data_IF_133395164525
#
_entry.id   IF_133395164525
#
_cell.length_a   1.000
_cell.length_b   1.000
_cell.length_c   1.000
_cell.angle_alpha   90.00
_cell.angle_beta   90.00
_cell.angle_gamma   90.00
#
_symmetry.space_group_name_H-M   'P 1'
#
loop_
_entity.id
_entity.type
_entity.pdbx_description
1 polymer ?
#
# COMPACT_ATOMS: atom_id res chain seq x y z
N UNK A 1 -14.25 -4.57 -18.71
CA UNK A 1 -13.87 -3.10 -17.36
C UNK A 1 -13.43 -1.99 -18.22
N UNK A 2 -13.82 -0.65 -18.15
CA UNK A 2 -13.07 0.46 -18.33
C UNK A 2 -11.20 0.25 -18.40
N UNK A 3 -10.51 0.71 -19.55
CA UNK A 3 -8.77 0.35 -19.13
C UNK A 3 -8.56 1.20 -18.06
N UNK A 4 -7.56 1.00 -17.45
CA UNK A 4 -7.55 1.78 -16.12
C UNK A 4 -6.70 2.70 -16.52
N UNK A 5 -6.16 4.13 -16.03
CA UNK A 5 -5.35 4.76 -15.80
C UNK A 5 -4.49 5.28 -14.99
N UNK A 6 -3.86 5.40 -14.47
CA UNK A 6 -2.71 5.91 -13.83
C UNK A 6 -1.98 7.38 -14.02
N UNK A 7 -2.49 8.58 -13.30
CA UNK A 7 -2.59 9.59 -13.83
C UNK A 7 -1.61 10.02 -12.44
N UNK A 8 -1.18 11.07 -12.53
CA UNK A 8 -0.46 12.81 -12.20
C UNK A 8 0.62 12.37 -11.59
N UNK A 9 1.25 10.91 -11.66
CA UNK A 9 3.10 10.35 -11.97
C UNK A 9 3.50 11.60 -12.94
N UNK A 10 4.54 11.67 -12.28
CA UNK A 10 5.50 12.71 -13.67
C UNK A 10 6.53 11.48 -14.59
N UNK A 11 6.62 12.11 -15.30
CA UNK A 11 7.60 11.36 -16.50
C UNK A 11 8.93 10.81 -16.21
N UNK A 12 9.72 11.80 -15.55
CA UNK A 12 10.69 11.58 -14.74
C UNK A 12 10.79 10.57 -13.55
N UNK A 13 10.45 10.12 -13.05
CA UNK A 13 9.88 9.06 -11.83
C UNK A 13 9.82 7.84 -12.43
N UNK A 14 10.91 6.85 -11.51
CA UNK A 14 10.47 5.15 -11.16
C UNK A 14 9.21 5.18 -10.88
N UNK A 15 8.71 3.70 -11.64
CA UNK A 15 7.56 3.67 -11.41
C UNK A 15 7.50 2.09 -10.58
N UNK A 16 6.31 2.69 -9.14
CA UNK A 16 6.53 1.06 -8.77
C UNK A 16 5.28 0.48 -8.74
N UNK A 17 3.90 1.64 -8.77
CA UNK A 17 2.54 0.47 -9.40
C UNK A 17 2.78 0.54 -10.81
N UNK A 18 3.03 -0.29 -11.58
CA UNK A 18 2.75 -0.50 -13.23
C UNK A 18 1.22 -0.50 -13.21
N UNK A 19 0.76 0.08 -14.65
CA UNK A 19 -0.98 -0.52 -15.26
C UNK A 19 -0.78 -1.82 -14.89
N UNK A 20 0.03 -2.91 -15.20
CA UNK A 20 -0.21 -4.46 -15.22
C UNK A 20 -0.35 -4.75 -13.64
N UNK A 21 0.34 -3.87 -12.51
CA UNK A 21 0.01 -3.85 -10.62
C UNK A 21 -1.16 -3.80 -10.79
N UNK A 22 -1.48 -2.57 -11.19
CA UNK A 22 -3.22 -1.92 -10.95
C UNK A 22 -4.23 -2.91 -11.51
N UNK A 23 -3.81 -2.91 -12.57
CA UNK A 23 -5.30 -4.09 -13.42
C UNK A 23 -5.06 -5.64 -12.39
N UNK A 24 -4.04 -6.25 -12.02
CA UNK A 24 -3.88 -7.60 -11.14
C UNK A 24 -4.52 -7.25 -9.76
N UNK A 25 -4.22 -5.98 -9.16
CA UNK A 25 -4.93 -5.30 -7.93
C UNK A 25 -6.53 -5.30 -8.35
N UNK A 26 -7.06 -4.56 -8.82
CA UNK A 26 -8.01 -4.31 -9.35
C UNK A 26 -9.10 -5.44 -9.56
N UNK A 27 -9.57 -6.46 -9.73
CA UNK A 27 -10.39 -7.69 -9.27
C UNK A 27 -10.21 -7.56 -7.73
N UNK A 28 -9.32 -7.36 -6.81
CA UNK A 28 -9.80 -7.62 -5.30
C UNK A 28 -9.71 -6.29 -4.29
N UNK A 29 -10.10 -5.08 -5.27
CA UNK A 29 -10.94 -3.80 -4.49
C UNK A 29 -12.08 -4.09 -4.32
N UNK A 30 -12.79 -3.41 -3.58
CA UNK A 30 -14.42 -3.42 -3.64
C UNK A 30 -15.24 -3.18 -4.56
N UNK A 31 -15.79 -3.77 -4.87
CA UNK A 31 -16.79 -3.45 -6.24
C UNK A 31 -16.86 -1.95 -7.01
N UNK A 32 -17.34 -1.34 -5.91
CA UNK A 32 -17.55 0.00 -6.14
C UNK A 32 -15.99 0.84 -6.67
N UNK A 33 -14.98 0.37 -6.44
CA UNK A 33 -13.63 0.71 -7.12
C UNK A 33 -13.62 0.40 -8.43
N UNK A 34 -13.62 -0.75 -8.37
CA UNK A 34 -13.74 -1.69 -9.71
C UNK A 34 -14.33 -1.09 -10.70
N UNK A 35 -15.17 -0.53 -10.90
CA UNK A 35 -15.55 0.17 -12.08
C UNK A 35 -14.92 2.02 -12.49
N UNK A 36 -14.04 1.97 -11.28
CA UNK A 36 -13.46 3.32 -11.56
C UNK A 36 -12.01 2.98 -12.74
N UNK A 37 -12.05 4.52 -13.91
CA UNK A 37 -11.06 4.44 -14.77
C UNK A 37 -9.76 5.04 -14.68
N UNK A 38 -9.62 5.65 -13.48
CA UNK A 38 -8.81 6.18 -12.94
C UNK A 38 -8.04 5.92 -11.88
N UNK A 39 -6.58 5.93 -11.27
CA UNK A 39 -6.21 6.37 -10.06
C UNK A 39 -5.16 7.17 -10.01
N UNK A 40 -4.97 7.83 -9.05
CA UNK A 40 -4.34 9.04 -9.34
C UNK A 40 -3.08 9.13 -7.90
N UNK A 41 -2.11 9.32 -8.58
CA UNK A 41 -0.94 10.01 -7.47
C UNK A 41 -1.02 10.77 -6.53
N UNK A 42 -1.37 10.29 -5.31
CA UNK A 42 -1.76 11.13 -3.90
C UNK A 42 0.13 11.60 -3.34
N UNK A 43 0.69 11.13 -3.53
CA UNK A 43 2.00 10.91 -2.76
C UNK A 43 2.89 9.94 -3.49
N UNK A 44 4.19 10.83 -3.90
CA UNK A 44 5.73 9.64 -4.44
C UNK A 44 6.50 10.09 -3.29
N UNK A 45 7.54 8.86 -2.68
CA UNK A 45 9.10 9.52 -2.44
C UNK A 45 9.75 10.66 -3.45
N UNK A 46 10.12 10.15 -4.66
CA UNK A 46 10.56 10.83 -5.94
C UNK A 46 9.95 11.85 -6.43
N UNK A 47 8.30 12.51 -6.06
CA UNK A 47 8.17 13.60 -6.14
C UNK A 47 8.07 14.65 -5.02
N UNK A 48 7.82 14.24 -3.87
CA UNK A 48 7.43 14.71 -2.99
C UNK A 48 8.20 14.34 -1.88
N UNK A 49 9.35 13.78 -1.56
CA UNK A 49 10.44 13.37 -0.75
C UNK A 49 10.17 12.72 0.23
N UNK A 50 11.31 12.51 1.67
CA UNK A 50 11.00 11.59 2.36
C UNK A 50 10.17 11.98 3.83
N UNK A 51 9.21 12.51 3.26
CA UNK A 51 8.66 12.69 4.74
C UNK A 51 7.13 12.29 4.82
N UNK A 52 7.00 11.19 5.78
CA UNK A 52 6.22 10.96 6.51
C UNK A 52 4.92 12.09 6.70
N UNK A 53 5.28 13.44 7.20
CA UNK A 53 4.31 14.55 7.54
C UNK A 53 4.07 14.85 6.29
N UNK A 54 4.58 15.26 5.59
CA UNK A 54 4.19 15.71 3.96
C UNK A 54 3.28 14.40 3.68
N UNK A 55 3.39 13.23 3.26
CA UNK A 55 2.49 12.47 3.16
C UNK A 55 1.28 12.21 3.79
N UNK A 56 0.94 12.93 4.99
CA UNK A 56 -0.21 12.79 5.45
C UNK A 56 -0.69 13.95 5.22
N UNK A 57 -0.23 15.38 5.19
CA UNK A 57 -0.71 16.32 4.07
C UNK A 57 -1.13 16.26 3.08
N UNK A 58 -0.66 15.22 1.97
CA UNK A 58 -0.96 15.18 0.89
C UNK A 58 -2.28 14.43 0.31
N UNK A 59 -2.52 13.06 1.63
CA UNK A 59 -3.55 12.31 1.44
C UNK A 59 -4.42 12.78 2.00
N UNK A 60 -4.29 13.82 3.19
CA UNK A 60 -5.38 13.79 3.85
C UNK A 60 -7.03 14.17 3.17
N UNK A 61 -8.15 13.63 3.28
CA UNK A 61 -9.58 13.44 3.10
C UNK A 61 -9.08 12.92 1.46
N UNK A 62 -8.18 12.38 1.04
CA UNK A 62 -8.56 11.74 0.06
C UNK A 62 -7.88 9.72 -0.16
N UNK A 63 -9.00 9.38 0.69
CA UNK A 63 -8.94 7.62 0.85
C UNK A 63 -10.47 7.50 0.22
N UNK A 64 -10.52 5.79 -0.21
CA UNK A 64 -9.57 4.98 0.00
C UNK A 64 -8.74 5.04 -0.88
N UNK A 65 -6.91 4.03 -0.74
CA UNK A 65 -6.05 4.79 -1.31
C UNK A 65 -5.38 3.31 -1.14
N UNK A 66 -4.07 2.83 -2.21
CA UNK A 66 -3.28 1.87 -2.36
C UNK A 66 -1.85 2.45 -1.81
N UNK A 67 -1.24 1.89 -0.69
CA UNK A 67 -0.11 2.24 -0.81
C UNK A 67 0.74 0.95 -1.69
N UNK A 68 1.60 1.54 -2.46
CA UNK A 68 2.83 0.56 -3.01
C UNK A 68 4.00 1.07 -2.46
N UNK A 69 5.18 0.04 -2.25
CA UNK A 69 6.51 -0.15 -1.78
C UNK A 69 7.32 -0.92 -2.71
N UNK A 70 8.53 -0.16 -3.27
CA UNK A 70 9.61 -1.15 -3.58
C UNK A 70 10.61 -1.06 -2.68
N UNK A 71 11.12 -1.72 -2.31
CA UNK A 71 12.33 -2.07 -1.53
C UNK A 71 13.85 -2.16 -2.64
N UNK A 72 14.71 -2.09 -1.77
CA UNK A 72 16.20 -2.09 -2.19
C UNK A 72 16.50 -3.78 -2.93
N UNK A 73 15.77 -4.96 -3.03
CA UNK A 73 15.89 -5.99 -3.82
C UNK A 73 14.66 -6.25 -5.16
N UNK A 74 14.37 -4.87 -5.37
CA UNK A 74 13.10 -5.08 -6.24
C UNK A 74 11.43 -5.45 -5.76
N UNK A 75 11.60 -6.17 -4.60
CA UNK A 75 10.39 -6.74 -4.15
C UNK A 75 8.87 -5.56 -4.04
N UNK A 76 8.04 -5.36 -4.62
CA UNK A 76 7.03 -4.47 -5.12
C UNK A 76 5.75 -5.08 -3.93
N UNK A 77 5.28 -4.56 -2.54
CA UNK A 77 4.35 -4.48 -1.87
C UNK A 77 3.68 -3.72 -1.29
N UNK A 78 2.41 -3.84 -0.46
CA UNK A 78 1.65 -2.63 0.45
C UNK A 78 0.21 -3.38 0.73
N UNK A 79 -0.56 -2.14 0.84
CA UNK A 79 -1.60 -2.64 1.31
C UNK A 79 -2.65 -1.68 0.82
N UNK A 80 -3.77 -2.35 0.85
CA UNK A 80 -5.02 -1.13 0.29
C UNK A 80 -5.43 -0.56 1.72
N UNK A 81 -6.35 0.44 1.79
CA UNK A 81 -7.02 0.81 3.11
C UNK A 81 -7.82 1.64 2.54
N UNK A 82 -8.75 1.18 3.28
CA UNK A 82 -10.25 2.28 3.15
C UNK A 82 -10.49 3.28 3.19
N UNK A 83 -9.57 3.64 4.12
CA UNK A 83 -9.39 5.62 4.30
C UNK A 83 -7.73 5.81 4.52
N UNK A 84 -8.10 6.99 4.06
CA UNK A 84 -6.66 8.08 4.10
C UNK A 84 -5.60 7.39 4.97
N UNK A 85 -4.60 7.39 5.22
CA UNK A 85 -2.98 7.15 6.28
C UNK A 85 -3.53 8.50 7.09
N UNK A 86 -3.74 8.64 8.49
CA UNK A 86 -3.82 9.80 8.93
C UNK A 86 -3.15 9.46 10.34
N UNK A 87 -2.57 10.08 11.10
CA UNK A 87 -2.06 10.18 12.42
C UNK A 87 -2.88 9.59 13.25
N UNK A 88 -3.07 8.89 14.10
CA UNK A 88 -4.63 8.14 15.25
C UNK A 88 -3.55 7.59 16.23
N UNK A 89 -3.75 7.83 17.35
CA UNK A 89 -3.08 6.95 18.79
C UNK A 89 -3.99 5.67 18.66
N UNK A 90 -5.27 5.10 17.67
CA UNK A 90 -6.27 3.92 17.92
C UNK A 90 -5.89 3.56 16.35
N UNK A 91 -6.18 1.95 16.21
CA UNK A 91 -6.60 1.58 15.41
C UNK A 91 -7.79 2.46 14.30
N UNK A 92 -7.71 2.03 13.02
CA UNK A 92 -8.52 2.50 11.88
C UNK A 92 -8.73 1.79 10.87
N UNK A 93 -9.83 1.82 10.10
CA UNK A 93 -9.72 1.40 8.94
C UNK A 93 -11.12 0.14 9.15
N UNK A 94 -11.39 -0.39 7.83
CA UNK A 94 -12.49 -1.67 8.10
C UNK A 94 -11.86 -3.19 7.49
N UNK A 95 -12.74 -3.97 7.69
CA UNK A 95 -12.29 -5.24 6.98
C UNK A 95 -12.30 -5.11 5.68
N UNK A 96 -12.02 -4.39 4.66
CA UNK A 96 -12.27 -4.02 3.04
C UNK A 96 -10.76 -3.76 2.77
N UNK A 97 -10.43 -3.54 4.07
CA UNK A 97 -8.51 -3.63 4.36
C UNK A 97 -7.89 -4.80 3.66
N UNK A 98 -6.05 -4.63 3.27
CA UNK A 98 -6.27 -6.24 2.93
C UNK A 98 -4.53 -5.80 2.53
N UNK A 99 -3.67 -6.68 2.81
CA UNK A 99 -1.98 -6.55 2.58
C UNK A 99 -2.06 -7.07 1.19
N UNK A 100 -0.94 -7.14 0.01
CA UNK A 100 -0.45 -7.61 -1.19
C UNK A 100 0.76 -7.25 -1.55
N UNK A 101 1.35 -8.55 -2.23
CA UNK A 101 2.37 -8.23 -2.32
C UNK A 101 2.75 -9.04 -4.39
N UNK A 102 3.55 -8.18 -4.69
CA UNK A 102 4.29 -8.73 -6.21
C UNK A 102 4.61 -9.80 -6.50
N UNK A 103 4.02 -10.93 -7.07
CA UNK A 103 4.49 -12.19 -7.29
C UNK A 103 5.32 -12.84 -8.11
N UNK A 104 5.05 -11.95 -9.25
CA UNK A 104 5.62 -11.60 -10.67
C UNK A 104 5.64 -10.29 -11.51
N UNK A 105 6.46 -9.50 -11.52
CA UNK A 105 6.22 -8.61 -12.32
C UNK A 105 7.04 -8.32 -13.95
N UNK A 106 7.29 -9.42 -14.21
CA UNK A 106 7.61 -10.03 -15.55
C UNK A 106 7.56 -10.50 -16.52
N UNK A 107 5.95 -10.87 -16.21
CA UNK A 107 5.31 -11.84 -17.11
C UNK A 107 5.05 -11.39 -17.93
N UNK A 108 4.88 -11.74 -19.41
CA UNK A 108 4.58 -11.43 -20.62
C UNK A 108 3.00 -10.98 -20.73
N UNK A 109 2.44 -12.10 -20.05
CA UNK A 109 1.05 -12.04 -19.85
C UNK A 109 0.34 -11.15 -18.61
N UNK A 110 0.99 -10.40 -18.09
CA UNK A 110 1.09 -9.56 -16.98
C UNK A 110 1.27 -9.55 -15.94
N UNK A 111 1.43 -8.79 -14.55
CA UNK A 111 2.00 -8.69 -13.55
C UNK A 111 0.86 -9.61 -12.18
N UNK A 112 1.06 -10.53 -11.26
CA UNK A 112 0.61 -11.42 -10.78
C UNK A 112 0.78 -10.88 -9.12
N UNK A 113 -0.04 -10.68 -8.48
CA UNK A 113 0.09 -10.50 -6.64
C UNK A 113 -0.91 -11.00 -6.10
N UNK A 114 -0.27 -11.87 -4.61
CA UNK A 114 -0.70 -12.62 -4.06
C UNK A 114 -1.61 -11.28 -2.77
N UNK A 115 -3.14 -11.36 -2.53
CA UNK A 115 -3.47 -10.79 -1.56
C UNK A 115 -3.47 -11.35 -0.43
N UNK A 116 -3.63 -10.72 0.57
CA UNK A 116 -3.88 -11.26 1.94
C UNK A 116 -4.96 -10.31 2.77
N UNK A 117 -6.34 -10.90 2.63
CA UNK A 117 -7.64 -9.91 2.54
C UNK A 117 -7.59 -10.01 4.15
N UNK A 118 -8.95 -9.62 4.87
CA UNK A 118 -9.20 -9.52 6.59
C UNK A 118 -9.44 -10.86 6.71
N UNK A 119 -9.13 -11.19 8.19
CA UNK A 119 -9.43 -12.81 8.66
C UNK A 119 -10.49 -12.70 9.49
N UNK A 120 -10.58 -11.37 10.45
CA UNK A 120 -12.53 -11.48 10.76
C UNK A 120 -11.88 -11.84 12.64
N UNK A 121 -10.15 -12.35 12.58
CA UNK A 121 -9.78 -12.48 14.40
C UNK A 121 -9.62 -11.33 15.18
N UNK A 122 -9.60 -9.95 14.76
CA UNK A 122 -9.30 -8.62 15.51
C UNK A 122 -9.50 -7.75 14.29
N UNK A 123 -9.92 -6.43 14.59
CA UNK A 123 -9.75 -5.22 13.88
C UNK A 123 -8.84 -4.17 13.56
N UNK A 124 -7.39 -4.68 14.22
CA UNK A 124 -6.48 -4.03 14.05
C UNK A 124 -6.01 -3.58 12.57
N UNK A 125 -6.26 -2.63 12.20
CA UNK A 125 -6.23 -2.95 10.29
C UNK A 125 -5.07 -2.15 10.25
N UNK A 126 -4.93 -0.54 10.88
CA UNK A 126 -4.22 0.80 10.41
C UNK A 126 -4.18 1.27 11.77
N UNK A 127 -2.59 1.40 12.19
CA UNK A 127 -1.92 2.13 13.44
C UNK A 127 -0.84 3.21 12.28
N UNK A 128 -1.24 4.65 12.63
CA UNK A 128 -0.34 5.06 12.33
C UNK A 128 -0.20 6.64 12.30
N UNK A 129 1.36 7.07 13.08
CA UNK A 129 1.21 7.83 14.26
C UNK A 129 2.61 8.86 13.35
N UNK A 130 3.31 10.19 14.27
CA UNK A 130 4.06 10.87 13.81
C UNK A 130 5.04 10.05 13.67
N UNK A 131 5.45 9.37 14.19
CA UNK A 131 6.85 8.48 13.76
C UNK A 131 6.65 7.26 13.39
N UNK A 132 5.52 6.74 12.67
CA UNK A 132 5.53 5.23 12.17
C UNK A 132 4.37 5.17 11.46
N UNK A 133 3.92 4.57 10.58
CA UNK A 133 2.89 3.78 9.84
C UNK A 133 3.00 2.09 10.01
N UNK A 134 1.88 1.83 10.75
CA UNK A 134 1.79 0.48 10.27
C UNK A 134 -0.08 -0.16 10.13
N UNK A 135 0.40 -1.23 9.40
CA UNK A 135 -0.56 -2.13 8.77
C UNK A 135 -0.98 -3.39 9.41
N UNK A 136 -1.86 -4.21 9.66
CA UNK A 136 -2.04 -5.03 10.07
C UNK A 136 -1.58 -5.62 11.72
N UNK A 137 -2.12 -5.67 12.59
CA UNK A 137 -1.50 -5.79 13.95
C UNK A 137 -1.59 -7.17 14.22
N UNK A 138 -1.53 -7.08 15.95
CA UNK A 138 -1.81 -8.59 17.06
C UNK A 138 -0.68 -9.14 17.62
N UNK A 139 -0.53 -9.85 18.45
CA UNK A 139 0.80 -10.48 18.79
C UNK A 139 2.09 -9.51 18.95
N UNK A 140 1.92 -8.81 19.40
CA UNK A 140 2.86 -7.73 18.95
C UNK A 140 3.57 -7.41 17.75
N UNK A 141 2.97 -8.21 16.47
CA UNK A 141 3.74 -7.73 15.42
C UNK A 141 2.81 -7.15 14.44
N UNK A 142 3.31 -6.63 13.47
CA UNK A 142 2.92 -5.72 12.25
C UNK A 142 2.93 -6.60 10.82
N UNK A 143 1.82 -6.26 10.03
CA UNK A 143 1.99 -7.29 8.39
C UNK A 143 2.82 -5.99 7.66
N UNK A 144 2.97 -5.02 7.65
CA UNK A 144 3.18 -4.23 7.47
C UNK A 144 3.74 -3.10 8.84
N UNK A 145 4.99 -2.57 8.57
CA UNK A 145 5.30 -1.30 9.55
C UNK A 145 6.65 -0.49 8.27
N UNK A 146 6.44 0.68 8.91
CA UNK A 146 7.51 1.67 8.15
C UNK A 146 7.61 2.50 8.92
N UNK A 147 8.76 3.45 9.12
CA UNK A 147 9.47 4.52 9.92
C UNK A 147 9.09 5.46 9.37
N UNK A 148 8.97 6.36 9.79
CA UNK A 148 8.76 7.90 9.80
C UNK A 148 10.12 8.82 8.71
N UNK A 149 10.59 7.90 8.64
CA UNK A 149 11.97 8.57 7.44
C UNK A 149 12.20 7.78 6.18
N UNK A 150 10.25 7.25 6.38
CA UNK A 150 10.06 6.30 4.97
C UNK A 150 11.34 5.37 4.21
N UNK A 151 11.91 4.91 5.24
CA UNK A 151 13.05 4.05 4.77
C UNK A 151 13.41 3.19 5.22
N UNK A 152 13.02 3.17 6.50
CA UNK A 152 13.55 1.96 7.29
C UNK A 152 11.91 1.15 7.23
N UNK A 153 11.75 0.11 7.08
CA UNK A 153 10.44 -0.84 7.03
C UNK A 153 11.07 -2.44 7.88
N UNK A 154 9.69 -3.13 8.45
CA UNK A 154 9.86 -4.46 8.37
C UNK A 154 8.52 -5.00 8.36
N UNK A 155 8.02 -6.32 7.80
CA UNK A 155 7.00 -7.35 7.84
C UNK A 155 7.26 -8.28 8.44
N UNK A 156 5.68 -8.43 9.61
CA UNK A 156 5.93 -9.96 9.96
C UNK A 156 4.04 -10.40 9.32
N UNK A 157 4.37 -11.97 10.10
CA UNK A 157 3.14 -12.51 10.23
C UNK A 157 1.73 -11.40 11.65
N UNK A 158 1.08 -11.25 10.94
CA UNK A 158 0.03 -10.72 12.06
C UNK A 158 -1.32 -11.69 11.54
N UNK A 159 -2.14 -11.76 12.89
CA UNK A 159 -3.54 -12.13 12.98
C UNK A 159 -3.91 -11.74 11.83
N UNK A 160 -4.30 -10.29 11.64
CA UNK A 160 -5.48 -9.72 11.06
C UNK A 160 -5.35 -9.96 9.49
N UNK A 161 -4.17 -10.10 9.13
CA UNK A 161 -4.03 -10.86 7.60
C UNK A 161 -4.02 -12.27 7.32
N UNK A 162 -3.48 -12.92 8.50
CA UNK A 162 -2.95 -13.85 8.28
C UNK A 162 -1.86 -13.98 7.19
N UNK A 163 -1.28 -13.24 7.03
CA UNK A 163 -0.06 -12.87 5.86
C UNK A 163 1.07 -13.46 6.56
N UNK A 164 1.96 -13.80 5.16
CA UNK A 164 3.50 -14.29 5.16
C UNK A 164 4.21 -12.78 4.90
N UNK A 165 5.58 -12.76 6.01
CA UNK A 165 6.02 -11.81 5.40
C UNK A 165 6.47 -11.11 4.20
N UNK A 166 6.03 -9.95 3.36
CA UNK A 166 5.76 -9.60 1.86
C UNK A 166 7.23 -9.39 1.62
N UNK A 167 7.88 -9.58 2.13
CA UNK A 167 9.43 -9.67 1.23
C UNK A 167 10.23 -10.78 1.73
N UNK A 168 11.13 -11.15 1.31
CA UNK A 168 12.34 -12.33 1.20
C UNK A 168 12.84 -12.00 2.71
N UNK A 169 13.03 -10.47 2.89
CA UNK A 169 13.57 -10.43 4.37
C UNK A 169 12.30 -10.16 5.53
N UNK A 170 12.37 -10.01 6.38
CA UNK A 170 11.45 -9.01 7.82
C UNK A 170 11.46 -8.13 7.66
N UNK A 171 13.14 -7.41 7.44
CA UNK A 171 13.22 -6.04 7.33
C UNK A 171 13.91 -5.47 5.89
N UNK A 172 13.23 -4.38 5.65
CA UNK A 172 13.47 -3.92 4.58
C UNK A 172 13.65 -2.31 3.97
N UNK A 173 14.45 -1.93 3.47
CA UNK A 173 14.82 -0.61 2.89
C UNK A 173 14.02 -0.23 2.07
N UNK A 174 13.02 1.17 1.91
CA UNK A 174 11.95 1.35 1.41
C UNK A 174 12.67 2.27 0.46
N UNK A 175 12.81 1.93 -0.98
CA UNK A 175 13.51 2.53 -2.10
C UNK A 175 12.41 4.00 -2.42
N UNK A 176 11.22 3.06 -3.07
CA UNK A 176 10.22 3.61 -3.52
C UNK A 176 9.14 3.94 -3.28
N UNK A 177 8.26 4.41 -2.69
CA UNK A 177 6.54 4.46 -2.36
C UNK A 177 6.27 5.23 -2.88
N UNK A 178 4.69 4.98 -3.11
CA UNK A 178 3.48 5.75 -4.11
C UNK A 178 2.32 5.36 -3.44
N UNK A 179 1.28 6.44 -3.32
CA UNK A 179 -0.67 6.05 -2.46
C UNK A 179 -1.28 6.78 -3.70
N UNK A 180 -1.99 5.52 -3.94
CA UNK A 180 -2.58 6.40 -4.99
C UNK A 180 -4.15 5.96 -4.67
N UNK A 181 -4.63 7.21 -4.91
CA UNK A 181 -6.24 7.15 -4.88
C UNK A 181 -6.72 7.27 -6.11
N UNK A 182 -8.28 6.75 -5.70
CA UNK A 182 -9.81 6.49 -7.08
C UNK A 182 -10.08 7.99 -6.87
N UNK A 183 -10.20 8.30 -8.20
CA UNK A 183 -11.54 9.09 -9.05
C UNK A 183 -12.68 8.34 -9.62
N UNK A 184 -13.62 8.41 -9.08
CA UNK A 184 -14.95 8.31 -9.27
C UNK A 184 -15.06 9.13 -11.28
#
# INVERSE_FOLDING_TARGET
MPVLKLLDRRPDTDPVLTDSLADALRPHLPVRLRLTSSWTLLYSLDQHGISLSTLYQKVKGKGPCILAIKDANDQIFGGYLNEPLKPSPAYYGTGECFLWRATDITNKDGASVRVYPWTGKNDYMVLSEPDFVAIGGGDGKFGLWLHSDLERGHTEECPTFDNEPLTSSRKFECVELEIWGFKP
#
